data_IF_399382697158
#
_entry.id   IF_399382697158
#
_cell.length_a   1.000
_cell.length_b   1.000
_cell.length_c   1.000
_cell.angle_alpha   90.00
_cell.angle_beta   90.00
_cell.angle_gamma   90.00
#
_symmetry.space_group_name_H-M   'P 1'
#
loop_
_entity.id
_entity.type
_entity.pdbx_description
1 polymer ?
#
# COMPACT_ATOMS: atom_id res chain seq x y z
N UNK A 1 -23.00 24.31 -12.93
CA UNK A 1 -22.91 24.38 -12.08
C UNK A 1 -21.38 23.88 -11.92
N UNK A 2 -21.64 23.47 -12.00
CA UNK A 2 -20.34 23.02 -11.64
C UNK A 2 -19.99 22.55 -11.16
N UNK A 3 -19.63 22.03 -10.48
CA UNK A 3 -19.36 21.94 -9.88
C UNK A 3 -17.93 21.25 -9.83
N UNK A 4 -18.23 21.03 -10.11
CA UNK A 4 -16.86 20.57 -9.37
C UNK A 4 -16.60 19.88 -9.58
N UNK A 5 -16.27 19.77 -9.67
CA UNK A 5 -15.37 19.34 -9.82
C UNK A 5 -13.91 19.21 -9.34
N UNK A 6 -14.21 19.68 -8.20
CA UNK A 6 -13.02 19.54 -7.89
C UNK A 6 -12.35 18.60 -7.17
N UNK A 7 -13.49 17.70 -7.40
CA UNK A 7 -12.33 16.41 -6.47
C UNK A 7 -11.43 15.82 -6.73
N UNK A 8 -11.20 16.05 -7.74
CA UNK A 8 -10.26 15.37 -8.70
C UNK A 8 -8.85 15.53 -7.89
N UNK A 9 -8.84 16.98 -6.70
CA UNK A 9 -7.66 17.01 -5.99
C UNK A 9 -7.43 15.94 -4.79
N UNK A 10 -8.41 15.02 -4.11
CA UNK A 10 -8.48 14.43 -2.91
C UNK A 10 -7.17 13.06 -3.39
N UNK A 11 -6.37 12.84 -2.63
CA UNK A 11 -5.74 11.76 -2.31
C UNK A 11 -6.29 10.50 -3.18
N UNK A 12 -5.59 9.69 -3.83
CA UNK A 12 -5.95 8.94 -4.79
C UNK A 12 -7.33 8.86 -5.48
N UNK A 13 -7.65 9.96 -6.01
CA UNK A 13 -8.35 10.71 -7.18
C UNK A 13 -9.62 10.52 -7.01
N UNK A 14 -10.31 10.11 -7.74
CA UNK A 14 -12.36 9.91 -8.05
C UNK A 14 -12.57 9.03 -7.05
N UNK A 15 -14.11 9.24 -6.85
CA UNK A 15 -14.66 8.03 -5.99
C UNK A 15 -14.31 6.30 -6.85
N UNK A 16 -14.41 6.64 -8.25
CA UNK A 16 -14.11 5.72 -8.69
C UNK A 16 -12.48 4.96 -8.30
N UNK A 17 -11.81 5.94 -8.78
CA UNK A 17 -10.00 5.32 -8.39
C UNK A 17 -10.26 4.61 -7.13
N UNK A 18 -11.17 5.42 -5.67
CA UNK A 18 -11.04 4.83 -4.48
C UNK A 18 -11.47 3.60 -3.96
N UNK A 19 -12.74 3.43 -5.35
CA UNK A 19 -13.62 2.29 -4.86
C UNK A 19 -12.76 1.30 -5.55
N UNK A 20 -11.93 1.33 -6.60
CA UNK A 20 -11.75 0.03 -7.49
C UNK A 20 -10.05 -0.23 -6.83
N UNK A 21 -9.59 1.13 -6.19
CA UNK A 21 -8.63 0.75 -5.40
C UNK A 21 -8.65 -0.18 -4.30
N UNK A 22 -10.05 0.04 -3.60
CA UNK A 22 -9.82 -0.85 -2.28
C UNK A 22 -10.39 -2.36 -2.56
N UNK A 23 -10.94 -2.55 -3.65
CA UNK A 23 -11.48 -3.76 -4.32
C UNK A 23 -9.94 -4.21 -4.96
N UNK A 24 -9.08 -4.19 -4.75
CA UNK A 24 -7.33 -4.73 -5.31
C UNK A 24 -7.36 -4.64 -4.58
N UNK A 25 -6.92 -3.79 -3.49
CA UNK A 25 -6.06 -3.81 -1.80
C UNK A 25 -6.69 -5.17 -1.44
N UNK A 26 -8.04 -5.52 -1.43
CA UNK A 26 -8.73 -6.48 -0.52
C UNK A 26 -7.97 -7.50 -1.41
N UNK A 27 -8.20 -7.77 -2.66
CA UNK A 27 -7.41 -9.26 -3.66
C UNK A 27 -6.00 -9.43 -2.90
N UNK A 28 -4.99 -8.38 -3.37
CA UNK A 28 -3.71 -8.49 -2.94
C UNK A 28 -3.22 -8.79 -1.67
N UNK A 29 -4.12 -8.16 -0.74
CA UNK A 29 -3.91 -8.47 1.01
C UNK A 29 -4.37 -10.32 1.41
N UNK A 30 -5.45 -10.41 0.78
CA UNK A 30 -6.30 -11.82 0.94
C UNK A 30 -4.72 -12.69 -0.50
N UNK A 31 -4.64 -12.44 -0.50
CA UNK A 31 -3.34 -13.15 -1.44
C UNK A 31 -2.32 -13.37 -1.06
N UNK A 32 -1.72 -12.67 -0.49
CA UNK A 32 -0.44 -12.63 -0.05
C UNK A 32 -0.83 -12.90 2.11
N UNK A 33 -1.95 -13.10 2.37
CA UNK A 33 -2.26 -13.60 3.60
C UNK A 33 -2.17 -15.02 3.47
N UNK A 34 -2.90 -15.57 2.69
CA UNK A 34 -3.39 -17.08 2.30
C UNK A 34 -1.79 -17.44 1.68
N UNK A 35 -0.75 -16.81 1.61
CA UNK A 35 0.30 -17.37 1.26
C UNK A 35 0.15 -18.09 0.01
N UNK A 36 -0.46 -17.17 -0.99
CA UNK A 36 -0.84 -17.48 -2.54
C UNK A 36 0.29 -17.30 -3.28
N UNK A 37 1.58 -16.68 -2.86
CA UNK A 37 2.77 -16.38 -4.01
C UNK A 37 3.72 -17.37 -3.28
N UNK A 38 4.57 -18.37 -4.35
CA UNK A 38 5.44 -19.52 -3.59
C UNK A 38 6.80 -18.68 -3.93
N UNK A 39 7.56 -18.02 -3.29
CA UNK A 39 8.68 -16.79 -3.53
C UNK A 39 9.33 -17.26 -2.29
N UNK A 40 10.30 -18.03 -2.12
CA UNK A 40 11.40 -17.83 -0.43
C UNK A 40 11.38 -16.52 0.12
N UNK A 41 11.81 -15.54 -1.14
CA UNK A 41 11.95 -14.13 -0.47
C UNK A 41 10.63 -12.98 0.38
N UNK A 42 9.03 -14.04 0.18
CA UNK A 42 8.34 -13.21 0.40
C UNK A 42 7.76 -14.66 2.01
N UNK A 43 8.21 -15.86 2.23
CA UNK A 43 7.98 -16.99 2.64
C UNK A 43 8.49 -16.31 4.00
N UNK A 44 7.81 -16.30 4.99
CA UNK A 44 8.10 -16.08 6.57
C UNK A 44 7.83 -14.72 6.47
N UNK A 45 7.34 -13.68 5.73
CA UNK A 45 7.07 -12.38 6.06
C UNK A 45 5.59 -12.40 5.98
N UNK A 46 5.17 -11.46 6.86
CA UNK A 46 3.72 -10.88 7.06
C UNK A 46 4.00 -9.65 6.08
N UNK A 47 3.17 -9.27 5.12
CA UNK A 47 3.13 -8.01 4.31
C UNK A 47 1.77 -7.76 4.29
N UNK A 48 1.59 -6.19 4.80
CA UNK A 48 0.31 -5.36 4.87
C UNK A 48 0.11 -4.49 3.89
N UNK A 49 -0.79 -4.40 3.36
CA UNK A 49 -1.40 -3.38 1.91
C UNK A 49 -1.81 -2.33 2.76
N UNK A 50 -1.66 -1.86 2.94
CA UNK A 50 -2.24 -0.37 3.65
C UNK A 50 -3.18 0.43 2.65
N UNK A 51 -3.06 0.73 1.03
CA UNK A 51 -3.10 2.03 0.15
C UNK A 51 -2.99 0.87 -1.19
N UNK A 52 -3.99 1.15 -1.94
CA UNK A 52 -3.50 0.93 -3.32
C UNK A 52 -4.58 2.12 -4.09
N UNK A 53 -3.35 2.75 -4.78
CA UNK A 53 -3.65 3.71 -5.85
C UNK A 53 -3.88 4.14 -7.39
N UNK A 54 -5.08 3.91 -7.58
CA UNK A 54 -5.40 3.69 -9.11
C UNK A 54 -5.20 4.77 -10.38
N UNK A 55 -4.40 4.35 -11.01
CA UNK A 55 -4.26 5.66 -12.12
C UNK A 55 -5.49 6.32 -12.59
N UNK A 56 -5.55 7.29 -13.27
CA UNK A 56 -7.17 7.83 -13.89
C UNK A 56 -7.81 6.84 -14.73
N UNK A 57 -7.25 6.22 -15.08
CA UNK A 57 -7.53 5.11 -16.57
C UNK A 57 -7.83 4.02 -15.88
N UNK A 58 -7.62 3.72 -14.28
CA UNK A 58 -7.98 2.36 -13.84
C UNK A 58 -6.99 1.25 -14.62
N UNK A 59 -5.61 1.38 -15.00
CA UNK A 59 -4.66 0.49 -15.77
C UNK A 59 -4.00 0.33 -14.82
N UNK A 60 -3.48 1.38 -14.08
CA UNK A 60 -2.58 0.45 -13.17
C UNK A 60 -2.95 1.01 -11.82
N UNK A 61 -2.40 -0.07 -11.00
CA UNK A 61 -2.59 -0.03 -9.75
C UNK A 61 -1.42 0.08 -8.99
N UNK A 62 -0.80 1.10 -8.03
CA UNK A 62 0.16 1.46 -7.21
C UNK A 62 -0.30 0.61 -6.05
N UNK A 63 0.60 -0.24 -5.38
CA UNK A 63 0.39 -1.06 -4.24
C UNK A 63 1.05 -1.12 -3.42
N UNK A 64 1.23 -0.05 -2.22
CA UNK A 64 1.77 0.42 -1.42
C UNK A 64 1.99 -1.13 -0.08
N UNK A 65 3.00 -1.33 0.38
CA UNK A 65 3.18 -2.61 1.16
C UNK A 65 4.17 -2.44 2.47
N UNK A 66 4.30 -3.08 2.96
CA UNK A 66 4.67 -2.85 3.96
C UNK A 66 5.50 -4.22 5.01
N UNK A 67 6.21 -5.23 4.97
CA UNK A 67 6.46 -6.11 5.80
C UNK A 67 6.47 -5.79 7.00
N UNK A 68 6.16 -6.76 8.04
CA UNK A 68 6.02 -6.28 9.41
C UNK A 68 7.19 -6.06 9.72
N UNK A 69 7.52 -5.17 10.85
CA UNK A 69 8.73 -5.18 11.00
C UNK A 69 9.60 -3.41 10.60
N UNK A 70 9.08 -3.68 9.13
CA UNK A 70 9.73 -3.13 8.04
C UNK A 70 11.22 -3.43 7.50
N UNK A 71 11.19 -4.70 7.93
CA UNK A 71 12.44 -4.98 7.68
C UNK A 71 12.72 -5.74 6.28
N UNK A 72 14.04 -5.98 5.30
CA UNK A 72 13.90 -6.14 4.29
C UNK A 72 12.87 -5.68 3.08
N UNK A 73 12.70 -4.47 3.14
CA UNK A 73 11.50 -4.36 2.55
C UNK A 73 12.09 -4.33 0.79
N UNK A 74 13.48 -3.68 0.58
CA UNK A 74 13.79 -4.39 -0.76
C UNK A 74 13.92 -5.23 -1.43
N UNK A 75 14.39 -6.90 -0.64
CA UNK A 75 13.87 -8.11 -1.37
C UNK A 75 12.41 -8.32 -1.35
N UNK A 76 11.60 -8.01 -0.40
CA UNK A 76 10.09 -8.22 -0.60
C UNK A 76 9.94 -7.34 -1.97
N UNK A 77 10.17 -6.08 -1.67
CA UNK A 77 9.34 -5.34 -3.22
C UNK A 77 9.57 -6.07 -4.41
N UNK A 78 10.78 -6.38 -4.65
CA UNK A 78 11.54 -7.31 -5.43
C UNK A 78 11.38 -8.23 -5.58
N UNK A 79 10.55 -9.07 -4.81
CA UNK A 79 9.97 -10.19 -4.98
C UNK A 79 8.54 -10.26 -5.67
N UNK A 80 7.96 -9.52 -4.77
CA UNK A 80 6.50 -8.96 -5.20
C UNK A 80 6.16 -8.43 -7.14
N UNK A 81 7.20 -7.73 -7.55
CA UNK A 81 7.82 -7.50 -8.92
C UNK A 81 7.87 -7.99 -9.54
N UNK A 82 8.73 -9.82 -8.98
CA UNK A 82 9.15 -10.62 -10.21
C UNK A 82 7.97 -11.46 -9.83
N UNK A 83 7.07 -11.66 -9.01
CA UNK A 83 5.61 -12.54 -9.54
C UNK A 83 4.52 -11.09 -9.71
N UNK A 84 4.87 -9.93 -10.39
CA UNK A 84 3.77 -9.27 -10.37
C UNK A 84 2.74 -10.31 -11.62
N UNK A 85 2.92 -10.71 -12.32
CA UNK A 85 2.38 -11.18 -13.39
C UNK A 85 1.45 -12.75 -13.08
N UNK A 86 2.02 -13.35 -11.82
CA UNK A 86 1.13 -14.20 -11.02
C UNK A 86 -0.06 -13.28 -10.36
N UNK A 87 0.39 -12.28 -9.36
CA UNK A 87 -0.78 -11.42 -8.94
C UNK A 87 -1.40 -11.13 -9.45
N UNK A 88 -1.18 -10.71 -10.67
CA UNK A 88 -2.20 -9.48 -11.28
C UNK A 88 -3.52 -10.63 -11.63
N UNK A 89 -2.68 -12.02 -12.47
CA UNK A 89 -3.85 -13.26 -12.62
C UNK A 89 -4.65 -13.35 -11.62
N UNK A 90 -3.98 -13.38 -10.33
CA UNK A 90 -4.80 -13.79 -9.07
C UNK A 90 -6.35 -12.91 -8.78
N UNK A 91 -5.68 -11.35 -9.09
CA UNK A 91 -6.41 -10.18 -8.37
C UNK A 91 -7.87 -10.58 -10.07
N UNK A 92 -7.26 -10.44 -10.79
CA UNK A 92 -8.44 -11.28 -12.19
C UNK A 92 -9.24 -12.03 -11.36
N UNK A 93 -9.03 -13.02 -10.74
CA UNK A 93 -9.94 -14.29 -11.03
C UNK A 93 -10.71 -13.89 -9.34
N UNK A 94 -10.16 -13.00 -8.75
CA UNK A 94 -10.85 -12.78 -7.30
C UNK A 94 -11.70 -11.29 -7.54
N UNK A 95 -11.86 -10.84 -8.18
CA UNK A 95 -12.41 -9.46 -8.64
C UNK A 95 -13.14 -9.30 -9.94
N UNK A 96 -14.27 -8.80 -9.55
CA UNK A 96 -15.12 -8.84 -10.96
C UNK A 96 -15.10 -7.17 -11.77
N UNK A 97 -13.73 -6.86 -12.33
CA UNK A 97 -13.53 -6.01 -13.06
C UNK A 97 -13.23 -6.16 -14.48
N UNK A 98 -13.67 -5.10 -15.52
CA UNK A 98 -13.63 -5.40 -16.92
C UNK A 98 -12.27 -5.72 -17.47
N UNK A 99 -10.96 -5.06 -16.43
CA UNK A 99 -9.67 -5.47 -17.19
C UNK A 99 -8.96 -5.40 -15.58
N UNK A 100 -7.97 -6.11 -15.86
CA UNK A 100 -7.66 -6.48 -14.54
C UNK A 100 -5.83 -5.12 -14.24
N UNK A 101 -6.09 -4.16 -13.89
CA UNK A 101 -4.64 -3.35 -13.87
C UNK A 101 -3.26 -3.75 -13.96
N UNK A 102 -2.71 -3.07 -14.35
CA UNK A 102 -1.15 -3.67 -13.97
C UNK A 102 -0.96 -3.66 -12.72
N UNK A 103 0.02 -3.58 -12.12
CA UNK A 103 0.28 -4.09 -10.17
C UNK A 103 1.41 -3.18 -10.31
N UNK A 104 2.16 -2.41 -9.47
CA UNK A 104 3.34 -1.70 -9.28
C UNK A 104 3.55 -1.86 -7.90
N UNK A 105 4.36 -2.18 -7.28
CA UNK A 105 4.65 -2.67 -5.81
C UNK A 105 5.61 -0.93 -5.59
N UNK A 106 5.30 -0.40 -4.26
CA UNK A 106 6.10 0.56 -3.61
C UNK A 106 6.11 0.16 -1.95
N UNK A 107 7.22 0.81 -1.32
CA UNK A 107 7.13 0.37 -0.06
C UNK A 107 6.07 1.40 0.68
N UNK A 108 5.52 1.30 1.58
CA UNK A 108 4.34 2.19 2.15
C UNK A 108 5.34 3.04 3.25
N UNK A 109 5.65 4.73 2.80
CA UNK A 109 6.44 5.48 3.73
C UNK A 109 6.07 5.92 4.92
N UNK A 110 4.56 6.00 5.18
CA UNK A 110 3.75 6.29 6.30
C UNK A 110 4.91 6.06 7.87
N UNK A 111 4.69 4.70 7.75
CA UNK A 111 5.64 4.51 8.96
C UNK A 111 6.89 5.20 9.31
N UNK A 112 7.62 5.15 8.38
CA UNK A 112 8.76 6.18 8.18
C UNK A 112 8.63 7.48 8.49
N UNK A 113 7.65 7.98 8.36
CA UNK A 113 7.46 9.28 8.36
C UNK A 113 6.64 9.46 9.98
N UNK A 114 5.99 8.65 10.71
CA UNK A 114 5.76 8.20 12.04
C UNK A 114 6.84 8.12 12.71
N UNK A 115 7.66 7.12 12.39
CA UNK A 115 8.89 6.69 13.17
C UNK A 115 9.96 8.16 13.50
N UNK A 116 10.20 8.95 12.45
CA UNK A 116 10.72 9.89 12.64
C UNK A 116 9.94 10.89 13.45
N UNK A 117 8.64 10.98 13.50
CA UNK A 117 7.94 12.08 14.33
C UNK A 117 7.86 11.56 15.25
N UNK A 118 7.88 10.05 15.98
CA UNK A 118 8.25 9.71 17.53
C UNK A 118 9.93 10.26 17.47
N UNK A 119 10.50 10.12 17.00
CA UNK A 119 11.41 10.63 17.32
C UNK A 119 12.05 11.64 17.84
N UNK A 120 11.73 12.29 16.77
CA UNK A 120 11.67 13.59 17.14
C UNK A 120 11.00 14.48 18.74
N UNK A 121 9.84 13.58 18.46
CA UNK A 121 9.27 13.55 20.08
C UNK A 121 9.81 13.20 21.29
N UNK A 122 10.75 12.06 20.82
CA UNK A 122 11.58 11.58 21.88
C UNK A 122 12.91 12.49 22.37
N UNK A 123 13.37 12.99 21.75
CA UNK A 123 14.51 14.18 21.83
C UNK A 123 14.75 15.01 23.44
N UNK A 124 15.32 15.23 23.70
CA UNK A 124 15.60 15.77 24.52
C UNK A 124 14.87 16.82 25.13
N UNK A 125 14.46 17.66 24.34
CA UNK A 125 14.18 18.68 24.22
C UNK A 125 12.50 18.82 24.77
N UNK A 126 11.58 17.42 23.75
CA UNK A 126 10.31 17.63 23.27
C UNK A 126 9.81 17.15 24.72
N UNK A 127 10.85 15.93 25.15
CA UNK A 127 10.95 15.03 25.80
C UNK A 127 10.80 15.70 27.32
N UNK A 128 11.33 16.69 27.91
CA UNK A 128 11.32 17.42 28.46
C UNK A 128 10.21 18.64 29.04
N UNK A 129 9.55 18.97 27.71
CA UNK A 129 8.35 19.51 27.54
C UNK A 129 7.20 19.36 28.16
N UNK A 130 7.60 17.84 27.32
CA UNK A 130 6.23 16.91 27.72
C UNK A 130 6.29 16.08 29.46
N UNK A 131 7.37 16.09 29.67
CA UNK A 131 7.53 15.56 31.51
C UNK A 131 6.83 16.67 32.06
N UNK A 132 7.42 18.45 31.82
CA UNK A 132 7.24 19.54 32.53
C UNK A 132 5.50 19.82 32.56
N UNK A 133 4.91 18.98 31.74
CA UNK A 133 3.41 18.99 31.70
C UNK A 133 2.53 18.18 32.48
N UNK A 134 3.02 17.59 32.81
CA UNK A 134 2.67 16.52 33.81
C UNK A 134 2.86 16.47 35.46
#
# INVERSE_FOLDING_TARGET
MPRHHQKSSAPGGSQRQLRVGEIVRHAVADILAQGGVHDADLEGHIITVPEVRMSPDLKLATVYVMPLGGKETDVVIAALARNKKFLRGEVAHRVNLKFAPDLRFRVDTSFDEGSRIDALLESPEVKRDLDKKE
#
